data_IF_282250164878
#
_entry.id   IF_282250164878
#
_cell.length_a   1.000
_cell.length_b   1.000
_cell.length_c   1.000
_cell.angle_alpha   90.00
_cell.angle_beta   90.00
_cell.angle_gamma   90.00
#
_symmetry.space_group_name_H-M   'P 1'
#
loop_
_entity.id
_entity.type
_entity.pdbx_description
1 polymer ?
#
# COMPACT_ATOMS: atom_id res chain seq x y z
N UNK A 1 -35.42 -22.29 14.44
CA UNK A 1 -34.89 -21.73 13.14
C UNK A 1 -33.74 -21.62 13.31
N UNK A 2 -32.86 -22.08 12.85
CA UNK A 2 -31.55 -21.64 12.59
C UNK A 2 -31.01 -21.36 11.54
N UNK A 3 -30.84 -19.79 11.77
CA UNK A 3 -30.18 -19.02 10.50
C UNK A 3 -28.87 -19.89 10.28
N UNK A 4 -28.78 -19.51 9.10
CA UNK A 4 -27.52 -20.24 7.83
C UNK A 4 -26.27 -19.55 8.61
N UNK A 5 -25.90 -20.31 8.94
CA UNK A 5 -24.20 -20.29 8.88
C UNK A 5 -23.73 -19.34 8.17
N UNK A 6 -23.09 -18.06 8.37
CA UNK A 6 -22.15 -17.45 7.27
C UNK A 6 -21.29 -18.52 6.24
N UNK A 7 -21.27 -18.90 5.16
CA UNK A 7 -20.94 -19.88 4.64
C UNK A 7 -19.22 -19.25 4.31
N UNK A 8 -18.14 -19.67 5.06
CA UNK A 8 -17.07 -19.86 4.63
C UNK A 8 -16.85 -18.83 3.11
N UNK A 9 -16.32 -17.92 2.45
CA UNK A 9 -16.23 -17.71 1.24
C UNK A 9 -14.74 -18.63 0.81
N UNK A 10 -14.99 -19.31 -0.41
CA UNK A 10 -13.75 -19.79 -0.35
C UNK A 10 -12.95 -18.82 -1.45
N UNK A 11 -11.36 -19.06 -0.94
CA UNK A 11 -10.85 -18.49 -1.93
C UNK A 11 -10.59 -18.38 -3.26
N UNK A 12 -11.51 -19.43 -3.82
CA UNK A 12 -11.77 -19.23 -5.45
C UNK A 12 -12.72 -18.20 -5.42
N UNK A 13 -13.69 -17.71 -4.67
CA UNK A 13 -14.59 -16.52 -4.48
C UNK A 13 -13.95 -15.26 -4.83
N UNK A 14 -12.42 -14.90 -4.78
CA UNK A 14 -11.96 -13.93 -5.02
C UNK A 14 -12.00 -13.62 -6.26
N UNK A 15 -12.70 -12.73 -6.83
CA UNK A 15 -12.56 -11.95 -8.17
C UNK A 15 -11.55 -11.51 -8.60
N UNK A 16 -10.40 -11.93 -8.84
CA UNK A 16 -8.98 -10.82 -9.35
C UNK A 16 -9.56 -10.17 -10.30
N UNK A 17 -9.45 -8.86 -10.44
CA UNK A 17 -10.18 -8.34 -11.75
C UNK A 17 -9.08 -8.94 -12.96
N UNK A 18 -9.69 -8.99 -14.13
CA UNK A 18 -9.01 -9.50 -15.41
C UNK A 18 -7.80 -8.37 -15.67
N UNK A 19 -6.50 -8.92 -16.11
CA UNK A 19 -5.58 -7.63 -16.53
C UNK A 19 -5.89 -6.94 -17.71
N UNK A 20 -5.78 -5.81 -17.44
CA UNK A 20 -5.91 -4.83 -18.74
C UNK A 20 -4.77 -4.65 -19.70
N UNK A 21 -4.85 -4.67 -20.99
CA UNK A 21 -3.91 -5.33 -21.93
C UNK A 21 -2.91 -3.78 -21.65
N UNK A 22 -1.55 -4.11 -21.59
CA UNK A 22 -0.53 -2.61 -21.83
C UNK A 22 -0.49 -1.94 -20.44
N UNK A 23 -1.54 -2.53 -19.52
CA UNK A 23 -1.02 -2.08 -17.97
C UNK A 23 -0.64 -2.88 -17.03
N UNK A 24 0.25 -2.02 -16.71
CA UNK A 24 1.11 -2.55 -15.52
C UNK A 24 0.10 -2.44 -13.90
N UNK A 25 0.68 -3.67 -13.21
CA UNK A 25 -0.12 -3.92 -12.13
C UNK A 25 1.00 -3.36 -11.01
N UNK A 26 0.82 -2.29 -9.91
CA UNK A 26 1.58 -1.96 -9.19
C UNK A 26 1.05 -1.45 -8.06
N UNK A 27 1.83 -2.63 -7.05
CA UNK A 27 1.03 -2.57 -5.67
C UNK A 27 1.49 -1.25 -5.12
N UNK A 28 1.11 -0.67 -3.97
CA UNK A 28 1.73 0.93 -3.05
C UNK A 28 1.32 0.24 -2.05
N UNK A 29 2.70 -0.21 -1.68
CA UNK A 29 2.39 -0.31 0.67
C UNK A 29 3.10 0.92 0.76
N UNK A 30 2.29 1.57 1.73
CA UNK A 30 2.72 2.97 2.18
C UNK A 30 2.80 2.65 3.45
N UNK A 31 3.82 3.36 4.14
CA UNK A 31 3.84 3.11 5.93
C UNK A 31 5.22 4.07 6.19
N UNK A 32 5.20 4.04 7.75
CA UNK A 32 5.86 4.67 8.73
C UNK A 32 7.56 4.08 7.96
N UNK A 33 7.20 2.83 8.56
CA UNK A 33 8.32 1.82 8.50
C UNK A 33 9.69 1.75 9.20
N UNK A 34 9.13 1.95 10.98
CA UNK A 34 9.83 2.43 11.90
C UNK A 34 10.16 1.10 12.89
N UNK A 35 10.81 0.58 12.18
CA UNK A 35 11.52 -0.26 11.01
C UNK A 35 10.54 -0.90 10.26
N UNK A 36 11.07 -1.14 9.05
CA UNK A 36 10.38 -1.77 8.22
C UNK A 36 10.62 -3.84 8.91
N UNK A 37 9.86 -4.57 8.79
CA UNK A 37 10.27 -5.70 9.16
C UNK A 37 9.55 -7.08 8.43
N UNK A 38 9.69 -8.00 8.71
CA UNK A 38 9.42 -9.08 7.71
C UNK A 38 8.03 -9.37 7.56
N UNK A 39 6.85 -9.00 8.20
CA UNK A 39 5.43 -8.77 7.84
C UNK A 39 5.09 -7.59 6.94
N UNK A 40 5.89 -6.72 6.88
CA UNK A 40 5.42 -6.01 5.61
C UNK A 40 5.87 -6.73 4.40
N UNK A 41 7.26 -7.24 4.36
CA UNK A 41 7.73 -7.96 3.23
C UNK A 41 6.84 -9.33 2.52
N UNK A 42 6.46 -10.22 3.97
CA UNK A 42 5.43 -10.94 3.27
C UNK A 42 4.15 -10.72 2.89
N UNK A 43 3.76 -9.48 3.76
CA UNK A 43 2.40 -9.05 3.43
C UNK A 43 2.30 -8.57 1.58
N UNK A 44 3.57 -7.83 1.53
CA UNK A 44 3.67 -7.24 -0.08
C UNK A 44 3.72 -8.43 -1.15
N UNK A 45 4.60 -9.48 -0.64
CA UNK A 45 5.01 -10.44 -1.62
C UNK A 45 3.72 -11.51 -2.20
N UNK A 46 2.74 -11.73 -0.77
CA UNK A 46 1.70 -12.42 -0.63
C UNK A 46 0.74 -11.78 -1.47
N UNK A 47 0.74 -10.69 -1.62
CA UNK A 47 -0.69 -9.34 -2.51
C UNK A 47 -0.39 -9.98 -3.90
N UNK A 48 1.27 -9.29 -3.95
CA UNK A 48 1.43 -9.82 -5.14
C UNK A 48 1.27 -11.01 -5.97
N UNK A 49 1.59 -11.77 -5.04
CA UNK A 49 0.81 -13.53 -5.60
C UNK A 49 -0.44 -12.96 -6.18
N UNK A 50 -1.56 -13.08 -5.15
CA UNK A 50 -3.22 -12.96 -5.46
C UNK A 50 -3.77 -12.28 -6.28
N UNK A 51 -2.95 -10.67 -6.60
CA UNK A 51 -3.65 -9.99 -7.51
C UNK A 51 -2.43 -10.19 -8.52
N UNK A 52 -1.76 -10.78 -8.92
CA UNK A 52 -0.59 -10.76 -9.94
C UNK A 52 -0.06 -9.67 -10.45
N UNK A 53 0.85 -8.57 -9.25
CA UNK A 53 1.10 -7.71 -9.84
C UNK A 53 2.76 -7.93 -10.18
N UNK A 54 2.77 -6.63 -11.43
CA UNK A 54 4.32 -6.59 -11.78
C UNK A 54 4.95 -6.05 -10.84
N UNK A 55 5.12 -5.33 -9.90
CA UNK A 55 5.93 -4.53 -8.99
C UNK A 55 4.88 -4.43 -7.88
N UNK A 56 5.86 -4.15 -6.54
CA UNK A 56 5.55 -3.62 -5.57
C UNK A 56 6.03 -2.34 -5.12
N UNK A 57 5.57 -1.32 -4.86
CA UNK A 57 6.16 0.15 -4.37
C UNK A 57 6.36 0.42 -2.60
N UNK A 58 6.73 0.20 -2.10
CA UNK A 58 6.99 1.03 -0.56
C UNK A 58 7.30 2.20 -0.61
N UNK A 59 6.07 2.62 -0.26
CA UNK A 59 6.42 4.63 -0.42
C UNK A 59 6.81 4.75 1.61
N UNK A 60 8.06 4.95 2.25
CA UNK A 60 8.10 5.48 3.37
C UNK A 60 7.24 6.93 3.80
N UNK A 61 6.52 7.33 5.09
CA UNK A 61 6.02 8.24 4.71
C UNK A 61 6.88 9.23 5.40
N UNK A 62 7.02 10.88 4.78
CA UNK A 62 7.65 11.55 5.10
C UNK A 62 7.71 12.15 6.71
N UNK A 63 6.18 12.90 6.64
CA UNK A 63 5.48 13.22 8.17
C UNK A 63 4.66 12.76 8.09
N UNK A 64 4.35 11.73 9.10
CA UNK A 64 2.86 10.54 9.11
C UNK A 64 1.84 11.52 10.26
N UNK A 65 0.92 11.88 9.57
CA UNK A 65 -0.13 12.59 10.73
C UNK A 65 -0.41 12.28 11.49
N UNK A 66 -1.21 10.53 11.41
CA UNK A 66 -1.61 9.87 12.11
C UNK A 66 -0.71 9.52 13.72
N UNK A 67 0.73 9.66 13.00
CA UNK A 67 1.76 10.13 14.80
C UNK A 67 2.14 11.23 14.82
N UNK A 68 1.51 12.42 14.72
CA UNK A 68 1.59 13.52 15.29
C UNK A 68 2.05 13.29 16.69
N UNK A 69 2.69 13.87 17.08
CA UNK A 69 3.80 14.10 18.47
C UNK A 69 4.19 12.98 18.46
N UNK A 70 4.65 11.56 18.02
CA UNK A 70 5.08 10.33 18.48
C UNK A 70 6.56 10.68 17.83
N UNK A 71 7.56 9.69 18.64
CA UNK A 71 8.89 9.91 18.63
C UNK A 71 8.87 8.72 17.25
N UNK A 72 9.09 9.37 16.02
CA UNK A 72 9.02 8.42 14.88
C UNK A 72 10.79 8.81 14.31
N UNK A 73 11.40 8.35 13.83
CA UNK A 73 12.97 7.94 13.40
C UNK A 73 13.32 9.28 12.13
N UNK A 74 14.17 9.86 11.98
CA UNK A 74 14.35 10.83 10.58
C UNK A 74 13.74 9.70 9.17
N UNK A 75 13.23 10.24 8.30
CA UNK A 75 12.79 9.59 6.92
C UNK A 75 13.94 9.41 6.71
N UNK A 76 14.99 9.89 6.61
CA UNK A 76 15.83 9.28 5.63
C UNK A 76 16.84 8.28 5.94
N UNK A 77 16.53 7.88 7.17
CA UNK A 77 17.26 6.63 8.09
C UNK A 77 15.76 5.55 7.61
N UNK A 78 14.84 6.06 7.66
CA UNK A 78 13.49 4.97 7.52
C UNK A 78 13.63 4.77 5.90
N UNK A 79 13.86 5.62 5.36
CA UNK A 79 14.09 5.08 3.62
C UNK A 79 15.27 3.87 3.31
N UNK A 80 16.44 4.59 3.75
CA UNK A 80 17.52 3.45 3.93
C UNK A 80 17.38 2.05 4.19
N UNK A 81 16.72 1.93 5.50
CA UNK A 81 16.46 1.02 5.60
C UNK A 81 15.29 -0.04 4.95
N UNK A 82 14.40 0.87 4.62
CA UNK A 82 13.52 0.25 3.54
C UNK A 82 14.09 -0.54 2.04
N UNK A 83 15.21 0.61 1.65
CA UNK A 83 15.87 0.00 0.17
C UNK A 83 16.67 -0.96 0.54
N UNK A 84 17.60 -1.26 1.72
CA UNK A 84 18.03 -2.63 1.99
C UNK A 84 16.97 -3.99 2.39
N UNK A 85 16.23 -3.53 2.87
CA UNK A 85 14.89 -4.61 3.49
C UNK A 85 14.58 -5.18 1.84
N UNK A 86 14.57 -4.49 1.22
CA UNK A 86 13.24 -4.74 -0.21
C UNK A 86 14.50 -5.05 -1.49
N UNK A 87 16.11 -4.48 -1.44
CA UNK A 87 16.58 -5.01 -2.41
C UNK A 87 17.15 -6.61 -2.79
N UNK A 88 16.77 -7.27 -2.05
CA UNK A 88 16.86 -8.85 -2.47
C UNK A 88 15.83 -9.05 -3.50
N UNK A 89 14.52 -8.68 -3.58
CA UNK A 89 13.34 -8.99 -4.47
C UNK A 89 13.19 -7.97 -5.58
N UNK A 90 13.29 -8.67 -6.89
CA UNK A 90 13.96 -7.61 -7.86
C UNK A 90 12.10 -7.12 -8.37
N UNK A 91 10.70 -7.63 -7.41
CA UNK A 91 9.44 -7.02 -7.56
C UNK A 91 9.40 -5.80 -6.61
N UNK A 92 10.04 -5.68 -6.00
CA UNK A 92 10.28 -4.75 -4.85
C UNK A 92 10.75 -3.09 -5.21
N UNK A 93 10.23 -2.14 -5.14
CA UNK A 93 11.20 -0.92 -5.60
C UNK A 93 10.49 -0.25 -4.06
N UNK A 94 11.19 1.41 -4.15
CA UNK A 94 10.92 2.65 -2.82
C UNK A 94 11.00 3.59 -3.51
N UNK A 95 9.87 4.11 -2.87
CA UNK A 95 9.69 5.81 -3.88
C UNK A 95 9.66 6.94 -2.81
N UNK A 96 10.64 7.69 -2.79
CA UNK A 96 10.78 8.89 -2.10
C UNK A 96 9.51 9.97 -1.83
N UNK A 97 8.51 9.86 -3.00
CA UNK A 97 7.54 10.82 -3.38
C UNK A 97 6.61 11.24 -2.12
N UNK A 98 6.54 10.95 -0.65
CA UNK A 98 6.51 11.06 0.49
C UNK A 98 7.56 11.67 1.09
N UNK A 99 8.19 11.41 1.01
CA UNK A 99 9.50 12.35 1.60
C UNK A 99 10.09 13.73 1.38
N UNK A 100 9.84 13.64 -0.30
CA UNK A 100 10.18 15.23 -0.89
C UNK A 100 9.01 15.79 -0.51
N UNK A 101 7.61 15.41 -0.69
CA UNK A 101 7.17 16.64 -0.26
C UNK A 101 6.47 17.17 1.28
N UNK A 102 6.67 18.25 1.10
CA UNK A 102 6.77 19.47 2.21
C UNK A 102 4.97 19.22 3.03
N UNK A 103 5.07 19.15 4.09
CA UNK A 103 4.33 18.75 5.32
C UNK A 103 3.46 17.19 5.70
N UNK A 104 2.44 17.15 6.31
CA UNK A 104 2.01 15.46 6.59
C UNK A 104 1.48 14.87 5.53
N UNK A 105 2.13 13.76 5.24
CA UNK A 105 1.56 12.64 4.31
C UNK A 105 -0.01 12.75 4.68
N UNK A 106 -0.55 12.20 3.40
CA UNK A 106 -1.52 11.75 3.35
C UNK A 106 -1.55 10.62 2.51
N UNK A 107 -2.34 9.82 2.09
CA UNK A 107 -2.59 8.59 1.30
C UNK A 107 -2.82 8.83 -0.48
N UNK A 108 -3.55 9.80 -0.52
CA UNK A 108 -4.14 10.21 -1.53
C UNK A 108 -3.26 11.17 -2.55
N UNK A 109 -2.62 11.85 -1.83
CA UNK A 109 -1.83 12.69 -2.10
C UNK A 109 -0.31 11.58 -2.96
N UNK A 110 0.23 9.95 -2.03
CA UNK A 110 0.54 9.40 -2.39
C UNK A 110 0.21 9.13 -3.92
N UNK A 111 -1.07 8.36 -3.76
CA UNK A 111 -1.86 7.54 -5.00
C UNK A 111 -1.63 9.00 -6.25
N UNK A 112 -1.85 10.12 -5.77
CA UNK A 112 -2.06 11.00 -7.14
C UNK A 112 -0.55 11.50 -7.45
N UNK A 113 0.38 11.34 -6.41
CA UNK A 113 1.66 11.14 -7.34
C UNK A 113 2.21 10.30 -7.56
N UNK A 114 1.92 9.28 -7.72
CA UNK A 114 2.02 7.76 -8.55
C UNK A 114 1.64 7.84 -9.63
N UNK A 115 0.16 7.91 -9.71
CA UNK A 115 -0.28 8.02 -10.37
C UNK A 115 -0.36 8.97 -11.89
N UNK A 116 0.30 10.08 -11.69
CA UNK A 116 1.34 11.11 -12.73
C UNK A 116 2.35 10.57 -12.72
N UNK A 117 3.42 9.85 -12.14
CA UNK A 117 4.09 9.11 -12.11
C UNK A 117 4.60 8.21 -13.38
N UNK A 118 3.53 7.41 -12.92
CA UNK A 118 3.32 5.97 -13.57
C UNK A 118 1.50 5.98 -14.29
N UNK A 119 1.32 6.92 -15.29
CA UNK A 119 -0.31 6.58 -16.15
C UNK A 119 -0.86 5.32 -16.62
N UNK A 120 0.50 4.45 -17.02
CA UNK A 120 0.11 3.44 -17.32
C UNK A 120 -0.03 2.35 -16.39
N UNK A 121 0.40 2.27 -15.37
CA UNK A 121 0.18 1.68 -14.16
C UNK A 121 -1.58 1.80 -13.35
N UNK A 122 -1.66 0.33 -13.59
CA UNK A 122 -3.06 0.34 -12.34
C UNK A 122 -2.55 0.33 -11.15
N UNK A 123 -3.14 0.89 -9.84
CA UNK A 123 -2.55 0.75 -8.92
C UNK A 123 -3.23 0.25 -8.27
N UNK A 124 -2.51 -0.88 -7.25
CA UNK A 124 -3.38 -1.58 -5.78
C UNK A 124 -2.78 -0.81 -4.46
N UNK A 125 -3.68 -0.48 -3.58
CA UNK A 125 -3.26 0.14 -2.58
C UNK A 125 -3.83 -0.84 -1.32
N UNK A 126 -1.95 -1.38 -0.50
CA UNK A 126 -2.16 -2.05 0.12
C UNK A 126 -1.89 -1.65 1.53
N UNK A 127 -2.72 -2.44 2.30
CA UNK A 127 -3.00 -1.63 3.75
C UNK A 127 -3.35 -2.67 4.58
N UNK A 128 -3.02 -2.37 5.84
CA UNK A 128 -3.72 -3.11 6.94
C UNK A 128 -4.89 -3.32 7.08
N UNK A 129 -5.51 -4.36 7.77
CA UNK A 129 -6.79 -4.27 7.99
C UNK A 129 -7.21 -3.17 9.22
N UNK A 130 -6.12 -3.06 10.47
CA UNK A 130 -6.92 -1.63 11.16
C UNK A 130 -6.82 -0.29 10.98
N UNK A 131 -6.26 -0.16 9.56
CA UNK A 131 -6.14 0.95 8.79
C UNK A 131 -7.47 1.45 8.08
N UNK A 132 -8.00 0.06 7.63
CA UNK A 132 -9.12 0.04 6.68
C UNK A 132 -10.29 0.51 7.49
N UNK A 133 -10.67 0.91 9.05
CA UNK A 133 -11.69 1.12 9.85
C UNK A 133 -11.42 2.65 9.71
N UNK A 134 -10.36 3.24 9.50
CA UNK A 134 -10.01 4.65 9.38
C UNK A 134 -10.09 5.42 8.41
N UNK A 135 -9.99 4.88 7.20
CA UNK A 135 -9.95 5.40 5.47
C UNK A 135 -10.69 5.72 5.33
N UNK A 136 -12.09 5.85 5.84
CA UNK A 136 -13.20 6.72 5.35
C UNK A 136 -13.26 8.02 5.63
N UNK A 137 -12.46 8.49 7.19
CA UNK A 137 -12.19 9.36 7.71
C UNK A 137 -10.73 9.79 7.00
N UNK A 138 -10.04 9.36 6.14
CA UNK A 138 -8.81 9.49 5.76
C UNK A 138 -9.24 11.21 4.72
N UNK A 139 -8.33 11.97 4.53
CA UNK A 139 -8.67 13.42 3.62
C UNK A 139 -8.60 12.56 2.24
N UNK A 140 -9.20 13.49 1.60
CA UNK A 140 -9.80 12.66 0.37
C UNK A 140 -10.52 11.03 0.04
N UNK A 141 -10.49 10.46 0.77
CA UNK A 141 -11.69 9.23 0.78
C UNK A 141 -12.06 8.93 -0.42
N UNK A 142 -12.81 9.71 -0.83
CA UNK A 142 -13.40 9.33 -2.27
C UNK A 142 -13.01 9.65 -3.79
N UNK A 143 -12.01 10.44 -3.30
CA UNK A 143 -10.62 10.22 -4.99
C UNK A 143 -9.92 9.15 -4.19
N UNK A 144 -9.83 8.65 -3.57
CA UNK A 144 -8.84 7.28 -3.37
C UNK A 144 -9.30 5.89 -4.01
N UNK A 145 -10.47 6.04 -4.12
CA UNK A 145 -11.26 5.22 -4.61
C UNK A 145 -10.89 5.18 -6.26
N UNK A 146 -10.89 6.29 -7.00
CA UNK A 146 -10.46 6.34 -8.25
C UNK A 146 -9.63 6.17 -8.72
N UNK A 147 -8.25 6.59 -7.17
CA UNK A 147 -7.09 6.46 -8.02
C UNK A 147 -6.36 5.03 -7.73
N UNK A 148 -6.74 4.08 -6.77
CA UNK A 148 -5.98 2.22 -6.59
C UNK A 148 -7.76 1.81 -6.08
N UNK A 149 -7.13 0.67 -6.09
CA UNK A 149 -7.94 -0.66 -6.25
C UNK A 149 -7.75 -0.70 -4.17
N UNK A 150 -8.29 -1.27 -3.18
CA UNK A 150 -8.12 -1.59 -2.19
C UNK A 150 -7.58 -3.15 -1.82
N UNK A 151 -6.34 -3.77 -1.56
CA UNK A 151 -6.29 -4.78 -0.89
C UNK A 151 -6.12 -4.86 0.54
N UNK A 152 -6.67 -5.82 1.53
CA UNK A 152 -6.38 -5.41 3.03
C UNK A 152 -5.98 -7.01 2.71
N UNK A 153 -4.46 -6.15 4.28
CA UNK A 153 -3.99 -7.13 4.94
C UNK A 153 -4.27 -7.57 6.09
N UNK A 154 -3.99 -8.79 7.06
CA UNK A 154 -3.85 -8.71 7.98
C UNK A 154 -2.67 -9.00 8.54
N UNK A 155 -1.70 -8.11 8.92
CA UNK A 155 -0.52 -7.89 9.46
C UNK A 155 -0.36 -8.09 10.92
#
# INVERSE_FOLDING_TARGET
MNAPSPSATSPDDLKIPPRTPGRLRLGVMGGTFDPIHHGHLVAASEVASVFDLDEVVFVPTGEPWQKAGQDVSDAEHRYLMTVVATASNPRFTVSRVDIDRNGPTYTVDTLRDLHRLRPDAELFFITGADAMAEIITWKGAAELWRLARLSLIHI
#
